data_IF_153337072521
#
_entry.id   IF_153337072521
#
_cell.length_a   1.000
_cell.length_b   1.000
_cell.length_c   1.000
_cell.angle_alpha   90.00
_cell.angle_beta   90.00
_cell.angle_gamma   90.00
#
_symmetry.space_group_name_H-M   'P 1'
#
loop_
_entity.id
_entity.type
_entity.pdbx_description
1 polymer ?
#
# COMPACT_ATOMS: atom_id res chain seq x y z
N UNK A 1 -1.00 6.68 -91.61
CA UNK A 1 -2.12 7.43 -90.37
C UNK A 1 -2.69 6.29 -89.77
N UNK A 2 -2.65 6.60 -88.36
CA UNK A 2 -3.51 5.06 -87.55
C UNK A 2 -4.65 5.97 -87.30
N UNK A 3 -5.85 5.21 -88.00
CA UNK A 3 -7.18 5.76 -87.81
C UNK A 3 -7.64 4.99 -86.58
N UNK A 4 -8.11 6.26 -85.60
CA UNK A 4 -8.38 6.38 -84.70
C UNK A 4 -9.92 6.47 -84.87
N UNK A 5 -10.56 5.20 -84.01
CA UNK A 5 -12.09 5.12 -84.04
C UNK A 5 -12.47 6.22 -82.85
N UNK A 6 -13.31 7.61 -83.10
CA UNK A 6 -13.97 8.24 -81.84
C UNK A 6 -14.60 6.89 -80.91
N UNK A 7 -15.43 5.59 -81.50
CA UNK A 7 -16.44 5.18 -80.84
C UNK A 7 -16.13 3.60 -80.63
N UNK A 8 -14.70 3.35 -80.15
CA UNK A 8 -14.49 1.24 -80.02
C UNK A 8 -15.29 0.77 -79.69
N UNK A 9 -15.49 -0.25 -79.94
CA UNK A 9 -16.91 -1.46 -79.35
C UNK A 9 -15.63 -1.96 -78.56
N UNK A 10 -16.02 -1.42 -77.00
CA UNK A 10 -15.32 -2.80 -75.99
C UNK A 10 -16.18 -3.57 -75.76
N UNK A 11 -16.03 -4.74 -76.79
CA UNK A 11 -15.88 -6.22 -76.07
C UNK A 11 -15.34 -6.84 -74.53
N UNK A 12 -16.16 -6.43 -73.65
CA UNK A 12 -15.36 -7.11 -72.02
C UNK A 12 -15.53 -8.93 -71.93
N UNK A 13 -14.83 -8.84 -72.05
CA UNK A 13 -14.89 -10.74 -71.86
C UNK A 13 -15.17 -10.79 -70.24
N UNK A 14 -16.06 -11.68 -69.58
CA UNK A 14 -16.44 -11.90 -68.21
C UNK A 14 -15.23 -13.13 -67.75
N UNK A 15 -13.86 -12.35 -66.67
CA UNK A 15 -13.44 -13.38 -66.26
C UNK A 15 -14.02 -14.68 -65.85
N UNK A 16 -13.81 -15.53 -66.88
CA UNK A 16 -13.78 -17.15 -66.84
C UNK A 16 -14.47 -17.76 -65.28
N UNK A 17 -13.66 -16.92 -64.21
CA UNK A 17 -14.04 -17.50 -62.89
C UNK A 17 -14.78 -17.13 -62.17
N UNK A 18 -15.54 -15.95 -62.56
CA UNK A 18 -16.82 -14.88 -61.46
C UNK A 18 -15.39 -14.22 -60.05
N UNK A 19 -16.46 -13.90 -58.78
CA UNK A 19 -15.19 -13.46 -57.86
C UNK A 19 -14.99 -15.09 -57.44
N UNK A 20 -13.97 -15.13 -56.98
CA UNK A 20 -13.30 -16.30 -56.39
C UNK A 20 -13.44 -15.76 -54.95
N UNK A 21 -14.03 -16.25 -54.15
CA UNK A 21 -13.97 -16.38 -52.99
C UNK A 21 -12.68 -17.59 -52.28
N UNK A 22 -12.01 -17.53 -51.60
CA UNK A 22 -11.09 -18.51 -50.80
C UNK A 22 -11.51 -18.15 -49.31
N UNK A 23 -11.99 -20.07 -49.15
CA UNK A 23 -12.09 -20.09 -47.93
C UNK A 23 -10.84 -20.60 -47.01
N UNK A 24 -10.21 -20.03 -46.21
CA UNK A 24 -9.38 -20.79 -45.46
C UNK A 24 -9.63 -21.22 -43.99
N UNK A 25 -9.59 -22.26 -43.48
CA UNK A 25 -10.29 -22.96 -42.35
C UNK A 25 -8.82 -22.61 -41.29
N UNK A 26 -9.28 -21.32 -40.50
CA UNK A 26 -8.20 -21.22 -39.23
C UNK A 26 -8.78 -21.46 -37.85
N UNK A 27 -8.00 -22.64 -37.19
CA UNK A 27 -8.34 -23.45 -35.84
C UNK A 27 -7.31 -22.13 -35.16
N UNK A 28 -8.50 -21.38 -34.45
CA UNK A 28 -7.65 -20.57 -33.40
C UNK A 28 -7.56 -21.15 -31.86
N UNK A 29 -6.68 -21.88 -31.37
CA UNK A 29 -6.90 -22.19 -30.09
C UNK A 29 -6.55 -21.64 -28.71
N UNK A 30 -7.12 -20.87 -27.95
CA UNK A 30 -7.24 -20.22 -26.66
C UNK A 30 -5.92 -21.05 -25.50
N UNK A 31 -5.32 -20.62 -25.88
CA UNK A 31 -3.94 -21.50 -24.51
C UNK A 31 -4.78 -21.37 -23.38
N UNK A 32 -5.03 -22.32 -22.34
CA UNK A 32 -5.36 -21.79 -20.95
C UNK A 32 -4.67 -20.75 -20.42
N UNK A 33 -4.73 -19.21 -19.80
CA UNK A 33 -4.01 -18.49 -19.06
C UNK A 33 -3.52 -19.06 -18.07
N UNK A 34 -2.12 -18.99 -17.79
CA UNK A 34 -1.64 -18.98 -16.37
C UNK A 34 -2.25 -19.05 -15.05
N UNK A 35 -2.09 -19.27 -14.00
CA UNK A 35 -2.91 -19.52 -12.62
C UNK A 35 -2.44 -17.80 -12.22
N UNK A 36 -2.97 -17.30 -11.59
CA UNK A 36 -3.47 -16.21 -10.69
C UNK A 36 -2.23 -16.62 -9.79
N UNK A 37 -1.45 -15.97 -9.06
CA UNK A 37 -0.31 -16.24 -7.93
C UNK A 37 -1.42 -16.19 -6.66
N UNK A 38 -1.41 -17.69 -5.76
CA UNK A 38 -2.24 -16.71 -4.64
C UNK A 38 -2.23 -16.06 -3.41
N UNK A 39 -3.05 -14.42 -3.12
CA UNK A 39 -3.29 -14.20 -2.01
C UNK A 39 -2.03 -13.90 -0.96
N UNK A 40 -1.03 -13.56 -0.43
CA UNK A 40 -0.08 -13.82 0.50
C UNK A 40 -1.06 -13.22 1.68
N UNK A 41 -0.48 -13.31 2.92
CA UNK A 41 -1.41 -14.17 4.14
C UNK A 41 -1.33 -12.44 4.76
N UNK A 42 -2.56 -12.70 5.15
CA UNK A 42 -3.15 -10.98 5.67
C UNK A 42 -3.21 -11.44 7.41
N UNK A 43 -1.87 -10.50 7.58
CA UNK A 43 -1.17 -10.55 9.13
C UNK A 43 -2.46 -9.48 9.80
N UNK A 44 -3.23 -9.56 10.61
CA UNK A 44 -3.63 -8.97 11.86
C UNK A 44 -2.87 -9.38 13.23
N UNK A 45 -2.50 -7.79 13.45
CA UNK A 45 -2.20 -8.01 15.08
C UNK A 45 -3.38 -7.13 15.34
N UNK A 46 -3.61 -7.75 16.59
CA UNK A 46 -3.90 -7.01 17.85
C UNK A 46 -2.85 -6.44 18.71
N UNK A 47 -3.26 -5.73 19.26
CA UNK A 47 -2.42 -4.64 20.11
C UNK A 47 -3.37 -3.81 21.09
N UNK A 48 -3.38 -4.02 22.28
CA UNK A 48 -3.03 -3.43 23.35
C UNK A 48 -2.14 -2.28 23.85
N UNK A 49 -2.62 -1.15 24.18
CA UNK A 49 -1.74 -0.13 25.09
C UNK A 49 -1.13 -0.46 26.13
N UNK A 50 0.37 -0.98 26.51
CA UNK A 50 -0.08 -1.15 27.82
C UNK A 50 -0.36 -0.15 29.00
N UNK A 51 -0.56 -1.19 30.09
CA UNK A 51 -1.20 -0.31 31.07
C UNK A 51 -0.11 1.01 31.85
N UNK A 52 -1.25 1.70 31.57
CA UNK A 52 0.09 2.59 32.67
C UNK A 52 0.11 2.86 33.97
N UNK A 53 1.27 3.14 34.35
CA UNK A 53 1.91 3.05 35.32
C UNK A 53 0.98 3.29 36.98
N UNK A 54 0.61 3.16 37.60
CA UNK A 54 0.26 4.26 38.95
C UNK A 54 0.30 5.11 39.04
N UNK A 55 -0.10 6.44 39.63
CA UNK A 55 -0.06 7.43 39.81
C UNK A 55 1.05 7.50 40.88
N UNK A 56 1.75 8.49 40.88
CA UNK A 56 2.63 8.95 42.24
C UNK A 56 2.11 8.86 43.63
N UNK A 57 2.27 8.18 44.64
CA UNK A 57 1.74 8.41 45.52
C UNK A 57 1.81 9.95 46.33
N UNK A 58 0.68 10.15 46.80
CA UNK A 58 0.26 11.97 47.55
C UNK A 58 1.22 11.75 48.59
N UNK A 59 2.01 12.94 48.89
CA UNK A 59 2.77 12.92 49.55
C UNK A 59 2.28 13.99 50.14
N UNK A 60 1.82 14.23 50.84
CA UNK A 60 1.61 15.73 51.88
C UNK A 60 2.89 16.11 52.90
N UNK A 61 3.68 16.71 52.77
CA UNK A 61 4.78 17.41 53.39
C UNK A 61 4.43 18.79 54.09
N UNK A 62 5.02 18.69 55.22
CA UNK A 62 4.85 19.79 56.09
C UNK A 62 6.04 20.93 55.73
N UNK A 63 6.94 20.70 55.12
CA UNK A 63 8.46 21.49 54.68
C UNK A 63 8.29 22.28 53.15
N UNK A 64 9.42 23.43 53.46
CA UNK A 64 8.85 24.43 52.12
C UNK A 64 10.01 24.04 51.14
N UNK A 65 9.90 24.18 49.77
CA UNK A 65 10.47 23.61 48.61
C UNK A 65 12.02 24.10 48.48
N UNK A 66 12.42 23.58 48.17
CA UNK A 66 14.01 23.54 47.99
C UNK A 66 14.51 24.88 46.52
N UNK A 67 15.46 25.41 47.03
CA UNK A 67 15.55 26.70 45.78
C UNK A 67 16.14 26.11 44.81
N UNK A 68 16.05 26.82 43.54
CA UNK A 68 16.24 26.41 42.17
C UNK A 68 17.61 25.91 42.19
N UNK A 69 18.34 25.33 41.26
CA UNK A 69 19.25 24.85 40.64
C UNK A 69 19.57 25.24 39.17
N UNK A 70 20.41 25.72 38.16
CA UNK A 70 20.89 25.62 37.34
C UNK A 70 20.97 24.41 36.07
N UNK A 71 20.67 24.47 35.28
CA UNK A 71 20.33 23.19 34.39
C UNK A 71 21.52 22.79 33.70
N UNK A 72 22.10 21.77 33.92
CA UNK A 72 23.28 21.27 33.24
C UNK A 72 23.58 21.87 31.61
N UNK A 73 24.65 22.09 31.23
CA UNK A 73 24.45 22.42 29.79
C UNK A 73 24.70 20.93 28.83
N UNK A 74 23.87 20.17 28.00
CA UNK A 74 24.21 18.89 27.69
C UNK A 74 24.03 19.46 26.11
N UNK A 75 25.83 18.85 25.60
CA UNK A 75 26.07 18.64 23.71
C UNK A 75 25.41 17.58 23.68
N UNK A 76 24.40 17.23 22.82
CA UNK A 76 24.48 16.14 22.30
C UNK A 76 24.24 15.71 20.54
N UNK A 77 25.15 14.83 20.15
CA UNK A 77 24.80 14.70 18.55
C UNK A 77 23.71 14.06 17.84
N UNK A 78 23.60 14.45 17.13
CA UNK A 78 22.52 13.86 16.11
C UNK A 78 22.25 12.37 15.60
N UNK A 79 21.27 11.72 16.28
CA UNK A 79 21.56 10.13 16.01
C UNK A 79 21.62 9.89 14.13
N UNK A 80 22.40 8.50 13.93
CA UNK A 80 22.11 8.27 12.47
C UNK A 80 20.73 8.38 12.23
N UNK A 81 20.80 8.90 10.64
CA UNK A 81 19.47 8.75 9.50
C UNK A 81 18.97 6.52 9.31
N UNK A 82 17.85 6.27 9.95
CA UNK A 82 17.88 4.86 9.61
C UNK A 82 17.78 4.70 7.86
N UNK A 83 17.71 3.38 7.39
CA UNK A 83 17.83 2.88 6.40
C UNK A 83 16.11 2.96 5.74
N UNK A 84 15.77 2.91 4.48
CA UNK A 84 14.48 3.48 3.92
C UNK A 84 13.50 2.27 4.41
N UNK A 85 12.48 1.82 4.75
CA UNK A 85 11.70 0.63 4.75
C UNK A 85 11.01 0.40 3.69
N UNK A 86 10.77 -1.22 3.25
CA UNK A 86 9.85 -1.06 1.69
C UNK A 86 8.68 -1.52 2.51
N UNK A 87 7.60 -1.29 1.27
CA UNK A 87 5.85 -0.97 1.73
C UNK A 87 5.02 -2.40 2.19
N UNK A 88 4.93 -2.37 3.70
CA UNK A 88 3.70 -4.24 3.86
C UNK A 88 2.32 -3.17 4.26
N UNK A 89 1.33 -4.10 3.97
CA UNK A 89 0.24 -3.67 4.44
C UNK A 89 0.11 -4.62 5.75
N UNK A 90 0.13 -4.11 6.80
CA UNK A 90 -0.69 -4.20 8.14
C UNK A 90 -1.77 -3.61 8.59
N UNK A 91 -2.96 -4.50 8.63
CA UNK A 91 -4.08 -3.97 9.56
C UNK A 91 -3.84 -3.76 11.32
N UNK A 92 -3.84 -2.99 11.81
CA UNK A 92 -3.94 -3.21 13.25
C UNK A 92 -4.77 -2.75 13.31
N UNK A 93 -5.24 -3.89 14.50
CA UNK A 93 -6.72 -4.16 15.33
C UNK A 93 -6.20 -3.09 16.66
N UNK A 94 -6.51 -2.08 17.20
CA UNK A 94 -6.62 -1.67 18.48
C UNK A 94 -7.47 -1.77 19.35
N UNK A 95 -7.16 -2.41 20.50
CA UNK A 95 -8.24 -2.94 21.94
C UNK A 95 -7.76 -1.91 22.65
N UNK A 96 -9.01 -1.51 24.00
CA UNK A 96 -9.28 -0.76 24.73
C UNK A 96 -7.95 -1.03 25.66
N UNK A 97 -7.65 0.43 26.23
CA UNK A 97 -6.76 0.71 27.27
C UNK A 97 -7.41 -0.66 28.93
N UNK A 98 -6.15 -0.65 29.05
CA UNK A 98 -6.69 -1.06 30.84
C UNK A 98 -6.60 -0.40 31.71
N UNK A 99 -7.64 -0.37 32.44
CA UNK A 99 -8.19 0.96 33.75
C UNK A 99 -6.47 0.90 34.51
N UNK A 100 -6.62 1.95 35.18
CA UNK A 100 -5.05 2.74 35.75
C UNK A 100 -5.45 2.68 37.05
N UNK A 101 -4.29 1.63 37.30
CA UNK A 101 -4.27 1.23 38.73
C UNK A 101 -4.20 2.34 40.07
N UNK A 102 -5.31 2.19 41.09
CA UNK A 102 -5.17 3.00 42.10
C UNK A 102 -4.24 3.96 42.81
N UNK A 103 -4.14 5.11 43.15
CA UNK A 103 -3.06 6.09 43.83
C UNK A 103 -3.05 5.27 44.85
N UNK A 104 -1.80 5.18 45.54
CA UNK A 104 -1.83 5.32 46.99
C UNK A 104 -1.09 6.67 47.67
N UNK A 105 -1.10 6.68 49.47
CA UNK A 105 -1.18 8.11 49.72
C UNK A 105 -0.35 7.54 51.01
N UNK A 106 1.02 8.39 51.06
CA UNK A 106 2.06 8.31 51.87
C UNK A 106 2.20 9.51 52.53
N UNK A 107 1.95 9.51 54.16
CA UNK A 107 1.55 10.75 55.14
C UNK A 107 3.27 10.77 55.78
N UNK A 108 4.27 11.82 55.43
CA UNK A 108 5.59 12.27 56.34
C UNK A 108 4.77 13.23 57.05
N UNK A 109 5.03 12.41 58.13
CA UNK A 109 5.17 13.37 59.43
C UNK A 109 6.46 13.78 59.78
#
# INVERSE_FOLDING_TARGET
>A
GIFIDPNPQIVRRPAAGGAVAYTQNIRVRFLQPPPIPSPGPLIIKEVRPPQLPPPPPLRLRQQAPPLPQPPPLILREKPPVPPASTASQTIIRRLAAPPVPPRSVLIER
#
